data_IF_538744313905
#
_entry.id   IF_538744313905
#
_cell.length_a   1.000
_cell.length_b   1.000
_cell.length_c   1.000
_cell.angle_alpha   90.00
_cell.angle_beta   90.00
_cell.angle_gamma   90.00
#
_symmetry.space_group_name_H-M   'P 1'
#
loop_
_entity.id
_entity.type
_entity.pdbx_description
1 polymer ?
#
# COMPACT_ATOMS: atom_id res chain seq x y z
N UNK A 1 2.84 -27.61 5.44
CA UNK A 1 2.50 -26.41 4.51
C UNK A 1 3.57 -25.11 5.07
N UNK A 2 4.19 -24.34 4.48
CA UNK A 2 4.62 -23.07 5.66
C UNK A 2 4.00 -22.30 4.87
N UNK A 3 3.72 -21.60 6.38
CA UNK A 3 2.60 -20.48 6.06
C UNK A 3 3.72 -19.02 5.03
N UNK A 4 3.31 -18.97 3.62
CA UNK A 4 4.37 -17.83 2.80
C UNK A 4 3.84 -16.63 3.70
N UNK A 5 4.80 -16.04 4.24
CA UNK A 5 4.70 -14.58 4.58
C UNK A 5 4.97 -13.39 3.23
N UNK A 6 4.11 -12.80 3.23
CA UNK A 6 3.55 -11.39 2.48
C UNK A 6 4.21 -10.32 3.18
N UNK A 7 5.31 -10.17 2.92
CA UNK A 7 5.85 -8.55 3.44
C UNK A 7 4.98 -7.49 2.38
N UNK A 8 4.45 -6.25 3.59
CA UNK A 8 3.83 -5.19 3.04
C UNK A 8 4.75 -3.97 3.09
N UNK A 9 4.63 -2.81 1.68
CA UNK A 9 5.30 -1.58 2.32
C UNK A 9 5.15 -0.82 2.16
N UNK A 10 4.62 0.04 2.77
CA UNK A 10 4.16 1.64 2.22
C UNK A 10 5.42 2.35 1.56
N UNK A 11 4.53 2.98 0.62
CA UNK A 11 5.01 4.30 -0.19
C UNK A 11 4.33 5.45 -0.27
N UNK A 12 5.49 6.45 -0.49
CA UNK A 12 4.80 7.68 -0.77
C UNK A 12 3.90 7.99 -1.55
N UNK A 13 3.04 8.58 -2.04
CA UNK A 13 2.90 8.68 -3.48
C UNK A 13 2.11 9.77 -4.29
N UNK A 14 2.29 10.98 -4.62
CA UNK A 14 1.33 12.41 -5.36
C UNK A 14 0.02 11.98 -5.56
N UNK A 15 -1.23 12.18 -5.20
CA UNK A 15 -2.54 12.21 -5.73
C UNK A 15 -2.55 13.65 -6.80
N UNK A 16 -2.77 13.25 -7.86
CA UNK A 16 -3.45 14.27 -8.86
C UNK A 16 -4.67 14.85 -8.47
N UNK A 17 -5.90 14.27 -9.74
CA UNK A 17 -6.87 14.61 -9.82
C UNK A 17 -8.15 13.56 -9.72
N UNK A 18 -9.06 13.55 -8.55
CA UNK A 18 -10.19 13.43 -8.62
C UNK A 18 -12.03 13.49 -9.03
N UNK A 19 -11.82 12.54 -9.75
CA UNK A 19 -13.01 12.49 -10.47
C UNK A 19 -14.06 11.35 -10.65
N UNK A 20 -15.19 11.19 -11.14
CA UNK A 20 -16.65 9.68 -10.94
C UNK A 20 -15.97 8.96 -10.32
N UNK A 21 -15.62 8.95 -9.23
CA UNK A 21 -15.31 7.66 -7.60
C UNK A 21 -13.49 7.23 -8.35
N UNK A 22 -12.76 8.05 -8.69
CA UNK A 22 -11.23 7.63 -9.56
C UNK A 22 -10.52 8.46 -8.64
N UNK A 23 -9.29 8.37 -8.85
CA UNK A 23 -8.19 9.53 -8.00
C UNK A 23 -7.08 9.01 -8.76
N UNK A 24 -6.54 10.03 -9.41
CA UNK A 24 -4.90 9.77 -10.08
C UNK A 24 -3.72 9.31 -9.03
N UNK A 25 -3.43 8.61 -9.05
CA UNK A 25 -2.08 8.42 -8.25
C UNK A 25 -0.80 8.23 -9.34
N UNK A 26 0.16 9.23 -8.85
CA UNK A 26 1.62 9.19 -9.68
C UNK A 26 2.16 9.15 -8.25
N UNK A 27 3.41 7.71 -9.23
CA UNK A 27 3.98 7.26 -8.36
C UNK A 27 5.76 7.99 -8.93
N UNK A 28 6.43 7.69 -7.88
CA UNK A 28 7.86 8.01 -7.83
C UNK A 28 8.85 7.28 -8.93
N UNK A 29 9.90 7.79 -9.88
CA UNK A 29 10.24 7.14 -10.82
C UNK A 29 10.81 6.00 -10.37
N UNK A 30 10.64 4.69 -11.12
CA UNK A 30 11.48 3.82 -10.89
C UNK A 30 10.47 2.93 -9.93
N UNK A 31 8.94 3.04 -10.11
CA UNK A 31 8.56 2.01 -9.08
C UNK A 31 7.79 0.93 -10.22
N UNK A 32 7.90 -0.13 -9.74
CA UNK A 32 7.56 -1.27 -10.59
C UNK A 32 6.16 -1.17 -10.98
N UNK A 33 5.63 -1.14 -12.07
CA UNK A 33 4.00 -1.10 -12.18
C UNK A 33 3.53 -2.59 -12.13
N UNK A 34 4.10 -3.81 -12.51
CA UNK A 34 3.83 -4.96 -12.35
C UNK A 34 3.44 -5.46 -10.45
N UNK A 35 3.84 -4.49 -9.41
CA UNK A 35 3.26 -4.28 -8.34
C UNK A 35 1.70 -4.70 -7.98
N UNK A 36 1.54 -5.34 -6.74
CA UNK A 36 0.44 -5.57 -6.30
C UNK A 36 0.10 -4.15 -5.46
N UNK A 37 -1.01 -3.93 -5.67
CA UNK A 37 -1.42 -2.58 -5.08
C UNK A 37 -2.89 -2.99 -3.68
N UNK A 38 -2.91 -2.82 -3.00
CA UNK A 38 -3.85 -2.84 -1.95
C UNK A 38 -4.87 -1.93 -1.50
N UNK A 39 -6.19 -2.41 -2.33
CA UNK A 39 -7.69 -2.18 -2.46
C UNK A 39 -8.57 -1.92 -1.78
N UNK A 40 -8.36 -3.03 -0.97
CA UNK A 40 -9.28 -3.47 0.22
C UNK A 40 -9.02 -3.97 1.43
N UNK A 41 -9.53 -3.43 2.40
CA UNK A 41 -8.78 -3.30 3.70
C UNK A 41 -7.55 -2.81 4.29
N UNK A 42 -7.44 -1.96 3.11
CA UNK A 42 -5.99 -1.12 3.52
C UNK A 42 -6.01 -0.40 4.86
N UNK A 43 -6.96 -0.17 5.20
CA UNK A 43 -6.99 0.21 6.74
C UNK A 43 -6.23 -0.21 7.84
N UNK A 44 -7.25 -1.80 7.53
CA UNK A 44 -7.00 -2.54 8.54
C UNK A 44 -5.59 -3.51 8.54
N UNK A 45 -5.24 -3.36 7.24
CA UNK A 45 -3.30 -3.58 6.93
C UNK A 45 -2.53 -2.76 7.88
N UNK A 46 -3.06 -1.40 6.92
CA UNK A 46 -1.81 -0.41 7.62
C UNK A 46 -1.77 -0.17 9.58
N UNK A 47 -3.21 -0.27 9.81
CA UNK A 47 -3.39 -0.83 11.56
C UNK A 47 -2.37 -1.61 12.27
N UNK A 48 -2.25 -2.84 11.27
CA UNK A 48 -1.43 -4.00 11.70
C UNK A 48 0.10 -3.47 11.94
N UNK A 49 0.32 -3.04 10.28
CA UNK A 49 1.39 -2.24 10.42
C UNK A 49 2.28 -1.48 11.32
N UNK A 50 1.20 -0.97 11.84
CA UNK A 50 1.69 0.13 12.89
C UNK A 50 1.64 -0.43 14.60
N UNK A 51 1.32 -1.56 14.34
CA UNK A 51 0.85 -1.83 15.42
C UNK A 51 2.73 -3.27 15.62
N UNK A 52 2.70 -3.44 14.58
CA UNK A 52 3.84 -4.50 14.31
C UNK A 52 5.28 -3.42 15.08
N UNK A 53 5.56 -2.45 14.80
CA UNK A 53 6.84 -1.44 15.05
C UNK A 53 6.96 -1.23 16.62
N UNK A 54 5.52 -1.24 17.34
CA UNK A 54 5.31 -1.08 18.83
C UNK A 54 5.76 -2.32 19.39
N UNK A 55 5.90 -3.46 18.97
CA UNK A 55 6.15 -4.55 19.91
C UNK A 55 8.05 -4.68 19.87
N UNK A 56 8.37 -3.96 19.36
CA UNK A 56 10.43 -3.84 19.14
C UNK A 56 10.61 -3.07 20.39
#
# INVERSE_FOLDING_TARGET
>A
MAKKHIAFKRIEVTTGISENGYTEVIFLEGFDRNSKVVVNGAYDLLSKMNNVEEEE
#
